data_IF_591596083398
#
_entry.id   IF_591596083398
#
_cell.length_a   1.000
_cell.length_b   1.000
_cell.length_c   1.000
_cell.angle_alpha   90.00
_cell.angle_beta   90.00
_cell.angle_gamma   90.00
#
_symmetry.space_group_name_H-M   'P 1'
#
loop_
_entity.id
_entity.type
_entity.pdbx_description
1 polymer ?
#
# COMPACT_ATOMS: atom_id res chain seq x y z
N UNK A 1 1.45 46.86 -44.57
CA UNK A 1 0.49 45.32 -44.95
C UNK A 1 2.03 44.62 -44.48
N UNK A 2 2.13 44.70 -42.95
CA UNK A 2 3.48 43.61 -42.20
C UNK A 2 3.03 43.00 -40.96
N UNK A 3 1.97 43.87 -40.67
CA UNK A 3 1.12 42.79 -39.45
C UNK A 3 0.16 41.93 -39.55
N UNK A 4 -0.79 42.23 -40.53
CA UNK A 4 -1.86 41.24 -40.72
C UNK A 4 -0.56 39.59 -40.92
N UNK A 5 0.21 39.75 -41.38
CA UNK A 5 1.02 38.57 -42.04
C UNK A 5 1.19 37.48 -40.71
N UNK A 6 1.48 38.48 -39.09
CA UNK A 6 1.86 38.55 -37.86
C UNK A 6 0.80 37.30 -37.17
N UNK A 7 -0.63 38.24 -37.19
CA UNK A 7 -1.75 37.70 -36.98
C UNK A 7 -1.67 36.66 -37.29
N UNK A 8 -1.73 35.76 -38.62
CA UNK A 8 -2.10 34.93 -39.03
C UNK A 8 -1.43 33.75 -38.42
N UNK A 9 -0.40 34.09 -38.89
CA UNK A 9 0.74 33.00 -38.01
C UNK A 9 0.59 32.60 -36.94
N UNK A 10 0.51 33.30 -35.84
CA UNK A 10 0.09 33.09 -34.31
C UNK A 10 -1.46 32.57 -34.19
N UNK A 11 -2.51 32.97 -34.89
CA UNK A 11 -3.76 32.12 -35.41
C UNK A 11 -3.18 30.58 -35.33
N UNK A 12 -2.15 30.45 -36.32
CA UNK A 12 -2.16 29.07 -37.05
C UNK A 12 -1.14 28.54 -35.88
N UNK A 13 -0.66 28.73 -35.37
CA UNK A 13 0.25 28.14 -34.56
C UNK A 13 -0.45 27.96 -32.87
N UNK A 14 -1.74 28.45 -32.64
CA UNK A 14 -2.37 28.18 -31.71
C UNK A 14 -3.37 26.97 -32.24
N UNK A 15 -3.97 26.94 -32.96
CA UNK A 15 -4.68 26.18 -33.27
C UNK A 15 -4.16 24.77 -34.14
N UNK A 16 -2.89 24.64 -34.39
CA UNK A 16 -2.04 23.61 -34.63
C UNK A 16 -1.57 23.00 -33.32
N UNK A 17 -1.47 23.12 -32.41
CA UNK A 17 -1.05 23.31 -30.96
C UNK A 17 -2.47 22.50 -30.01
N UNK A 18 -3.57 22.89 -30.42
CA UNK A 18 -4.58 22.39 -30.28
C UNK A 18 -5.24 20.85 -30.70
N UNK A 19 -4.73 20.80 -31.87
CA UNK A 19 -5.04 19.42 -33.07
C UNK A 19 -3.75 18.36 -32.51
N UNK A 20 -2.98 18.66 -31.61
CA UNK A 20 -1.83 17.90 -31.27
C UNK A 20 -3.31 16.89 -30.25
N UNK A 21 -2.62 15.64 -30.15
CA UNK A 21 -3.49 14.53 -29.36
C UNK A 21 -2.93 14.69 -28.06
N UNK A 22 -3.58 15.27 -27.08
CA UNK A 22 -3.32 15.44 -25.57
C UNK A 22 -2.93 14.27 -25.28
N UNK A 23 -1.75 13.82 -24.80
CA UNK A 23 -1.59 12.99 -23.93
C UNK A 23 -2.20 12.77 -22.93
N UNK A 24 -3.25 11.26 -23.02
CA UNK A 24 -3.88 10.94 -22.14
C UNK A 24 -3.29 10.49 -20.43
N UNK A 25 -2.81 11.67 -19.79
CA UNK A 25 -2.32 11.42 -18.66
C UNK A 25 -3.55 10.06 -17.27
N UNK A 26 -3.24 9.25 -17.53
CA UNK A 26 -4.21 8.28 -17.12
C UNK A 26 -2.90 8.58 -15.08
N UNK A 27 -4.11 9.26 -14.38
CA UNK A 27 -3.56 9.66 -13.11
C UNK A 27 -3.89 8.00 -12.59
N UNK A 28 -2.65 6.80 -12.97
CA UNK A 28 -3.23 5.36 -12.46
C UNK A 28 -3.35 5.85 -10.57
N UNK A 29 -4.33 5.53 -10.25
CA UNK A 29 -4.62 5.54 -8.84
C UNK A 29 -3.78 4.15 -8.02
N UNK A 30 -2.85 3.93 -7.24
CA UNK A 30 -2.48 2.52 -7.32
C UNK A 30 -4.14 1.63 -6.47
N UNK A 31 -5.06 2.29 -6.46
CA UNK A 31 -5.83 1.71 -5.35
C UNK A 31 -7.35 2.08 -6.11
N UNK A 32 -7.95 1.04 -6.68
CA UNK A 32 -9.25 0.67 -7.72
C UNK A 32 -9.87 1.63 -6.64
N UNK A 33 -10.41 2.00 -5.43
CA UNK A 33 -11.38 2.40 -4.31
C UNK A 33 -11.96 3.83 -4.83
N UNK A 34 -12.95 3.75 -5.23
CA UNK A 34 -13.91 4.62 -5.47
C UNK A 34 -13.80 5.38 -3.93
N UNK A 35 -13.73 7.10 -4.39
CA UNK A 35 -13.57 7.53 -3.06
C UNK A 35 -14.97 7.16 -2.17
N UNK A 36 -15.14 7.37 -0.73
CA UNK A 36 -16.58 7.21 -0.25
C UNK A 36 -17.23 8.99 -0.64
N UNK A 37 -18.77 8.10 -0.79
CA UNK A 37 -19.63 9.16 -1.06
C UNK A 37 -20.38 9.34 0.16
N UNK A 38 -20.46 8.50 1.25
CA UNK A 38 -21.49 8.93 2.07
C UNK A 38 -20.84 8.67 3.49
N UNK A 39 -21.34 9.51 4.20
CA UNK A 39 -20.65 9.58 5.82
C UNK A 39 -20.38 8.35 6.41
N UNK A 40 -19.83 8.10 7.32
CA UNK A 40 -19.28 6.95 7.79
C UNK A 40 -19.41 5.75 6.58
N UNK A 41 -18.74 5.47 5.15
CA UNK A 41 -18.73 5.13 4.41
C UNK A 41 -17.34 4.40 4.46
N UNK A 42 -17.01 3.14 4.59
CA UNK A 42 -15.72 3.07 4.47
C UNK A 42 -15.05 2.32 3.10
N UNK A 43 -14.46 3.08 2.40
CA UNK A 43 -13.87 2.28 1.10
C UNK A 43 -12.87 1.61 1.32
N UNK A 44 -12.89 0.38 0.79
CA UNK A 44 -11.30 -0.56 1.03
C UNK A 44 -10.97 -1.54 -0.12
N UNK A 45 -9.82 -1.63 -0.79
CA UNK A 45 -9.48 -2.89 -1.32
C UNK A 45 -10.13 -3.96 -1.16
N UNK A 46 -10.61 -4.32 -2.73
CA UNK A 46 -11.11 -5.85 -2.51
C UNK A 46 -10.27 -6.60 -2.19
N UNK A 47 -8.95 -6.63 -3.11
CA UNK A 47 -7.83 -7.33 -3.49
C UNK A 47 -6.46 -6.17 -2.67
N UNK A 48 -5.41 -6.59 -2.19
CA UNK A 48 -4.56 -6.61 -1.92
C UNK A 48 -3.23 -7.03 -2.38
N UNK A 49 -2.04 -6.51 -3.58
CA UNK A 49 -0.93 -7.26 -3.60
C UNK A 49 0.20 -6.76 -3.40
N UNK A 50 0.62 -7.36 -2.80
CA UNK A 50 2.07 -7.07 -1.91
C UNK A 50 3.38 -7.56 -2.66
N UNK A 51 4.22 -6.74 -3.30
CA UNK A 51 5.41 -7.08 -3.95
C UNK A 51 5.98 -8.08 -3.82
N UNK A 52 6.26 -8.88 -4.32
CA UNK A 52 7.62 -10.42 -4.38
C UNK A 52 8.81 -9.55 -2.93
N UNK A 53 9.30 -10.33 -2.73
CA UNK A 53 10.37 -10.11 -1.44
C UNK A 53 11.50 -10.17 -2.54
N UNK A 54 12.63 -9.01 -2.66
CA UNK A 54 13.30 -8.93 -3.31
C UNK A 54 14.50 -9.81 -2.41
N UNK A 55 15.72 -10.20 -3.30
CA UNK A 55 17.00 -10.55 -2.89
C UNK A 55 17.60 -9.86 -1.69
N UNK A 56 17.34 -8.48 -2.05
CA UNK A 56 17.87 -7.75 -1.69
C UNK A 56 17.20 -7.61 0.06
N UNK A 57 15.92 -7.65 -0.01
CA UNK A 57 15.40 -7.70 1.13
C UNK A 57 15.59 -8.54 2.09
N UNK A 58 16.20 -9.41 1.89
CA UNK A 58 16.38 -10.85 2.27
C UNK A 58 17.96 -11.07 2.75
N UNK A 59 18.97 -10.61 1.54
CA UNK A 59 20.52 -10.99 2.15
C UNK A 59 20.41 -9.25 2.52
N UNK A 60 21.38 -9.52 3.60
CA UNK A 60 21.99 -7.76 3.82
C UNK A 60 22.84 -7.66 3.08
N UNK A 61 22.71 -6.03 2.47
CA UNK A 61 23.57 -5.46 1.35
C UNK A 61 24.85 -5.89 2.19
N UNK A 62 26.36 -5.83 1.12
CA UNK A 62 27.54 -6.35 1.18
C UNK A 62 28.13 -7.09 2.01
N UNK A 63 27.10 -8.42 2.38
CA UNK A 63 27.75 -9.40 2.72
C UNK A 63 28.20 -10.12 1.82
N UNK A 64 30.10 -10.24 0.91
CA UNK A 64 30.21 -11.50 1.00
C UNK A 64 31.03 -11.88 1.97
N UNK A 65 30.27 -12.86 2.90
CA UNK A 65 31.02 -14.05 3.95
C UNK A 65 32.32 -14.62 3.13
N UNK A 66 33.05 -14.27 3.86
CA UNK A 66 34.24 -15.08 3.60
C UNK A 66 34.74 -15.84 4.96
N UNK A 67 34.99 -17.51 4.42
CA UNK A 67 35.04 -18.28 5.61
C UNK A 67 36.57 -18.41 6.05
N UNK A 68 36.69 -18.25 7.35
CA UNK A 68 38.13 -18.38 7.97
C UNK A 68 38.85 -19.41 8.81
N UNK A 69 37.15 -20.08 9.45
CA UNK A 69 37.43 -21.09 9.83
C UNK A 69 36.89 -22.44 9.28
N UNK A 70 36.83 -23.92 9.72
CA UNK A 70 35.93 -24.93 10.13
C UNK A 70 34.42 -24.52 10.93
N UNK A 71 34.77 -23.90 11.52
CA UNK A 71 33.34 -23.58 12.68
C UNK A 71 32.29 -22.30 11.61
N UNK A 72 33.16 -21.79 11.09
CA UNK A 72 32.16 -20.66 10.32
C UNK A 72 31.28 -20.97 9.16
N UNK A 73 31.42 -22.60 8.28
CA UNK A 73 30.83 -23.69 7.54
C UNK A 73 29.53 -24.20 8.42
N UNK A 74 29.58 -23.84 9.09
CA UNK A 74 28.58 -24.35 10.15
C UNK A 74 27.45 -23.94 10.99
N UNK A 75 28.21 -22.23 10.88
CA UNK A 75 27.26 -21.19 11.14
C UNK A 75 25.88 -20.76 10.68
N UNK A 76 25.02 -20.66 10.78
CA UNK A 76 23.50 -20.17 10.48
C UNK A 76 23.85 -19.45 9.63
N UNK A 77 23.50 -19.11 8.24
CA UNK A 77 23.34 -17.79 7.12
C UNK A 77 22.74 -16.70 7.89
N UNK A 78 23.04 -15.90 7.60
CA UNK A 78 22.82 -14.36 8.21
C UNK A 78 21.40 -13.80 6.86
N UNK A 79 20.70 -13.78 7.80
CA UNK A 79 19.45 -13.01 6.38
C UNK A 79 18.71 -12.22 7.14
N UNK A 80 17.77 -11.32 6.89
CA UNK A 80 16.75 -9.92 7.17
C UNK A 80 15.94 -11.55 7.58
N UNK A 81 15.40 -11.78 8.91
CA UNK A 81 14.39 -12.35 9.55
C UNK A 81 13.00 -11.87 9.14
N UNK A 82 12.74 -10.54 9.90
CA UNK A 82 11.42 -9.73 9.87
C UNK A 82 11.60 -8.64 8.34
N UNK A 83 10.82 -8.68 7.44
CA UNK A 83 10.21 -8.08 6.24
C UNK A 83 9.00 -6.69 6.94
N UNK A 84 9.19 -5.41 6.75
CA UNK A 84 8.41 -4.95 6.98
C UNK A 84 7.40 -4.03 5.69
N UNK A 85 6.42 -4.36 5.56
CA UNK A 85 5.76 -3.49 4.19
C UNK A 85 4.59 -2.46 5.08
N UNK A 86 4.84 -1.29 4.27
CA UNK A 86 3.78 -0.01 4.72
C UNK A 86 2.71 -0.15 3.74
N UNK A 87 1.49 -0.06 3.88
CA UNK A 87 0.79 0.43 3.28
C UNK A 87 -0.49 1.35 3.44
N UNK A 88 0.05 2.33 3.77
CA UNK A 88 -0.77 3.90 3.94
C UNK A 88 -2.01 3.57 2.57
N UNK A 89 -3.00 4.54 3.28
CA UNK A 89 -3.96 4.72 2.05
C UNK A 89 -4.69 3.28 2.65
N UNK A 90 -4.66 2.51 3.02
CA UNK A 90 -5.40 1.06 2.63
C UNK A 90 -7.00 0.79 2.93
N UNK A 91 -7.55 2.37 3.28
CA UNK A 91 -8.83 2.77 3.41
C UNK A 91 -9.28 4.25 3.34
N UNK A 92 -10.11 4.56 2.99
CA UNK A 92 -10.88 5.94 3.61
C UNK A 92 -12.01 6.07 3.84
N UNK A 93 -12.51 6.73 5.14
CA UNK A 93 -13.70 7.46 5.41
C UNK A 93 -14.18 8.92 5.45
N UNK A 94 -15.19 8.97 4.54
CA UNK A 94 -16.05 10.27 5.08
C UNK A 94 -16.37 10.28 6.26
N UNK A 95 -16.08 11.55 7.41
CA UNK A 95 -16.41 11.73 8.33
C UNK A 95 -16.88 13.07 8.58
N UNK A 96 -17.83 13.61 9.39
CA UNK A 96 -17.87 14.55 10.34
C UNK A 96 -16.74 15.31 10.69
N UNK A 97 -16.49 16.88 10.83
CA UNK A 97 -15.28 17.20 11.03
C UNK A 97 -14.64 16.69 12.26
N UNK A 98 -15.85 17.11 13.28
CA UNK A 98 -16.09 16.98 15.03
C UNK A 98 -15.05 15.29 15.38
N UNK A 99 -15.23 14.51 14.28
CA UNK A 99 -15.06 13.14 14.51
C UNK A 99 -13.74 12.69 14.38
N UNK A 100 -12.74 13.48 13.43
CA UNK A 100 -11.57 13.30 12.78
C UNK A 100 -10.56 12.65 13.70
N UNK A 101 -10.42 13.38 15.13
CA UNK A 101 -9.55 13.14 16.18
C UNK A 101 -10.14 12.26 16.99
N UNK A 102 -11.23 11.41 16.71
CA UNK A 102 -11.58 10.45 17.50
C UNK A 102 -11.57 9.06 17.07
N UNK A 103 -10.91 9.25 15.86
CA UNK A 103 -11.17 7.68 15.06
C UNK A 103 -10.33 7.03 15.35
N UNK A 104 -10.22 5.60 15.65
CA UNK A 104 -9.38 4.62 15.29
C UNK A 104 -9.54 3.51 14.66
N UNK A 105 -8.36 2.42 14.65
CA UNK A 105 -8.28 1.55 13.59
C UNK A 105 -7.55 -0.18 14.12
N UNK A 106 -8.68 -1.10 14.07
CA UNK A 106 -8.52 -2.16 14.40
C UNK A 106 -8.23 -3.12 13.02
N UNK A 107 -6.96 -3.90 13.23
CA UNK A 107 -6.57 -4.54 12.21
C UNK A 107 -6.60 -6.26 12.39
N UNK A 108 -7.59 -7.17 11.81
CA UNK A 108 -7.03 -8.45 12.34
C UNK A 108 -6.67 -9.29 10.49
N UNK A 109 -5.52 -10.06 11.29
CA UNK A 109 -5.52 -10.74 9.51
C UNK A 109 -5.53 -12.57 9.48
N UNK A 110 -6.78 -12.94 9.18
CA UNK A 110 -7.09 -14.47 8.96
C UNK A 110 -6.18 -15.24 7.67
N UNK A 111 -5.81 -15.89 8.21
CA UNK A 111 -4.94 -17.03 7.08
C UNK A 111 -6.02 -17.37 6.34
N UNK A 112 -6.03 -18.33 5.32
CA UNK A 112 -7.11 -19.40 4.35
C UNK A 112 -7.59 -20.82 5.07
N UNK A 113 -6.54 -21.11 6.34
CA UNK A 113 -6.44 -21.84 7.24
C UNK A 113 -6.82 -21.80 8.18
N UNK A 114 -7.66 -20.42 8.66
CA UNK A 114 -8.26 -19.95 9.73
C UNK A 114 -6.90 -19.89 11.05
N UNK A 115 -5.79 -19.10 10.41
CA UNK A 115 -4.73 -19.14 11.51
C UNK A 115 -5.07 -17.27 11.39
N UNK A 116 -4.65 -16.91 12.95
CA UNK A 116 -4.73 -15.35 12.87
C UNK A 116 -3.44 -14.46 13.23
N UNK A 117 -3.17 -13.61 12.30
CA UNK A 117 -1.73 -12.92 12.47
C UNK A 117 -0.96 -13.82 11.55
N UNK A 118 -1.36 -14.16 10.73
CA UNK A 118 -0.17 -15.06 9.70
C UNK A 118 -0.55 -15.08 8.11
N UNK A 119 0.02 -15.08 7.31
CA UNK A 119 -0.46 -15.67 6.24
C UNK A 119 -0.52 -16.88 5.88
N UNK A 120 -0.84 -17.70 4.88
CA UNK A 120 -0.88 -19.24 4.50
C UNK A 120 -0.81 -19.15 3.10
N UNK A 121 0.25 -20.53 3.11
CA UNK A 121 0.63 -21.02 1.76
C UNK A 121 -0.30 -21.12 0.89
N UNK A 122 -0.33 -20.74 -0.38
CA UNK A 122 -1.47 -21.14 -1.73
C UNK A 122 -0.83 -22.42 -2.24
N UNK A 123 -0.27 -22.93 -2.02
CA UNK A 123 0.50 -24.44 -2.68
C UNK A 123 0.35 -25.70 -1.54
N UNK A 124 0.37 -25.15 0.39
CA UNK A 124 0.26 -26.05 1.20
C UNK A 124 -0.30 -25.21 2.55
N UNK A 125 -1.21 -25.87 2.63
CA UNK A 125 -2.13 -25.89 4.24
C UNK A 125 -1.49 -25.56 5.33
N UNK A 126 0.02 -26.29 5.09
CA UNK A 126 0.04 -26.45 6.62
C UNK A 126 1.45 -25.74 6.89
N UNK A 127 1.94 -24.51 5.65
CA UNK A 127 3.12 -23.67 6.09
C UNK A 127 2.51 -22.28 5.94
N UNK A 128 2.99 -21.63 6.87
CA UNK A 128 2.45 -20.64 7.65
C UNK A 128 3.40 -19.18 7.58
N UNK A 129 3.46 -18.05 7.98
CA UNK A 129 4.00 -16.86 7.73
C UNK A 129 3.72 -16.15 8.81
N UNK A 130 4.13 -16.13 10.02
CA UNK A 130 3.29 -15.13 10.97
C UNK A 130 3.47 -13.29 11.13
N UNK A 131 2.71 -12.76 10.97
CA UNK A 131 2.79 -11.40 11.18
C UNK A 131 2.79 -10.58 11.86
N UNK A 132 2.56 -9.13 12.23
CA UNK A 132 2.59 -8.55 13.28
C UNK A 132 1.89 -7.16 12.98
N UNK A 133 0.64 -6.54 12.76
CA UNK A 133 0.49 -5.69 12.45
C UNK A 133 0.36 -4.65 12.95
N UNK A 134 0.90 -3.52 12.67
CA UNK A 134 0.58 -2.13 13.29
C UNK A 134 0.22 -1.05 12.66
N UNK A 135 -1.23 -0.26 13.34
CA UNK A 135 -1.97 0.74 12.53
C UNK A 135 -0.65 1.98 12.30
N UNK A 136 -1.12 2.28 11.17
CA UNK A 136 -0.51 3.23 10.36
C UNK A 136 -1.49 4.64 11.18
N UNK A 137 -0.88 5.96 11.42
CA UNK A 137 -1.52 7.29 11.88
C UNK A 137 -2.83 7.67 10.82
N UNK A 138 -4.07 7.95 10.95
CA UNK A 138 -5.30 8.11 10.29
C UNK A 138 -4.94 10.06 9.99
N UNK A 139 -4.55 10.05 8.80
CA UNK A 139 -4.53 11.54 7.79
C UNK A 139 -5.83 11.92 7.36
N UNK A 140 -6.18 12.96 7.77
CA UNK A 140 -7.01 13.90 7.19
C UNK A 140 -6.15 14.35 5.79
N UNK A 141 -7.20 14.21 4.45
CA UNK A 141 -6.21 14.42 3.08
C UNK A 141 -7.52 15.55 2.55
N UNK A 142 -8.77 15.45 2.61
CA UNK A 142 -9.71 16.72 2.74
C UNK A 142 -10.50 16.92 3.52
N UNK A 143 -11.10 18.20 3.58
CA UNK A 143 -11.62 18.79 4.30
C UNK A 143 -12.79 20.02 3.36
N UNK A 144 -14.26 18.98 3.48
CA UNK A 144 -15.21 20.31 2.90
C UNK A 144 -16.24 20.90 4.27
N UNK A 145 -16.22 22.83 4.35
CA UNK A 145 -16.88 23.41 5.06
C UNK A 145 -17.99 23.36 4.57
N UNK A 146 -18.24 23.04 3.62
CA UNK A 146 -19.75 23.26 3.10
C UNK A 146 -21.08 22.30 3.85
N UNK A 147 -20.66 21.16 3.36
CA UNK A 147 -20.87 19.85 4.05
C UNK A 147 -21.08 19.94 5.60
N UNK A 148 -19.97 20.44 6.17
CA UNK A 148 -19.10 20.32 7.28
C UNK A 148 -18.62 18.86 7.68
N UNK A 149 -17.56 17.95 6.62
CA UNK A 149 -16.93 16.76 6.24
C UNK A 149 -15.83 16.71 6.11
N UNK A 150 -15.35 15.83 6.47
CA UNK A 150 -13.33 15.91 6.04
C UNK A 150 -13.54 14.26 5.49
N UNK A 151 -12.51 13.88 4.24
CA UNK A 151 -12.10 12.71 4.33
C UNK A 151 -10.48 12.49 4.71
N UNK A 152 -11.13 10.67 5.79
CA UNK A 152 -10.17 10.66 6.17
C UNK A 152 -9.16 9.43 5.27
N UNK A 153 -7.77 8.83 6.12
CA UNK A 153 -7.28 7.76 5.29
C UNK A 153 -6.43 7.33 6.44
N UNK A 154 -6.57 5.74 6.75
CA UNK A 154 -5.73 4.65 7.26
C UNK A 154 -5.04 3.94 6.62
N UNK A 155 -4.02 3.67 7.69
CA UNK A 155 -3.11 2.16 6.73
C UNK A 155 -2.81 1.02 7.75
N UNK A 156 -2.19 0.01 7.21
CA UNK A 156 -1.39 -0.50 8.32
C UNK A 156 0.01 -1.01 8.00
N UNK A 157 0.98 -1.12 8.99
CA UNK A 157 2.20 -1.83 8.78
C UNK A 157 2.21 -3.27 8.92
N UNK A 158 2.66 -3.99 7.97
CA UNK A 158 3.10 -5.34 7.62
C UNK A 158 4.48 -5.90 8.55
N UNK A 159 4.33 -6.72 9.57
CA UNK A 159 6.06 -6.80 9.55
C UNK A 159 5.78 -8.70 10.06
N UNK A 160 6.31 -8.99 8.47
CA UNK A 160 5.97 -10.43 8.21
C UNK A 160 7.62 -11.02 8.51
N UNK A 161 7.78 -12.20 9.53
CA UNK A 161 8.31 -12.97 10.40
C UNK A 161 9.14 -14.08 9.40
N UNK A 162 10.18 -13.98 8.48
CA UNK A 162 10.11 -15.29 7.62
C UNK A 162 11.15 -16.30 8.48
N UNK A 163 11.52 -16.23 9.69
CA UNK A 163 12.12 -17.16 10.66
C UNK A 163 11.53 -18.63 10.53
N UNK A 164 9.96 -18.53 9.95
CA UNK A 164 9.23 -19.86 10.19
C UNK A 164 8.99 -20.32 8.92
N UNK A 165 9.61 -19.23 7.64
CA UNK A 165 9.40 -19.52 6.16
C UNK A 165 10.19 -20.94 5.42
N UNK A 166 9.13 -21.89 5.64
CA UNK A 166 10.07 -23.18 5.11
C UNK A 166 10.10 -23.21 3.29
N UNK A 167 9.28 -22.53 2.71
CA UNK A 167 8.92 -22.54 1.43
C UNK A 167 8.78 -21.49 0.85
N UNK A 168 9.34 -21.49 -0.43
CA UNK A 168 9.21 -20.44 -1.29
C UNK A 168 8.12 -20.37 -2.05
N UNK A 169 6.87 -19.20 -2.03
CA UNK A 169 6.13 -19.49 -2.68
C UNK A 169 4.99 -18.47 -2.24
N UNK A 170 3.35 -18.39 -3.25
CA UNK A 170 2.78 -17.25 -2.76
C UNK A 170 1.95 -17.48 -1.50
N UNK A 171 1.53 -16.19 -0.75
CA UNK A 171 0.72 -16.18 0.80
C UNK A 171 -0.20 -15.44 0.01
N UNK A 172 -1.04 -15.54 1.28
CA UNK A 172 -2.56 -15.04 1.12
C UNK A 172 -2.89 -15.14 2.68
N UNK A 173 -4.29 -14.32 2.59
CA UNK A 173 -5.12 -14.52 3.77
C UNK A 173 -6.14 -13.33 3.62
N UNK A 174 -6.73 -12.83 4.51
CA UNK A 174 -7.19 -11.94 4.53
C UNK A 174 -7.66 -11.03 5.63
N UNK A 175 -7.52 -9.60 5.43
CA UNK A 175 -7.14 -8.55 6.05
C UNK A 175 -8.61 -8.00 6.53
N UNK A 176 -8.99 -7.88 7.66
CA UNK A 176 -9.99 -7.30 8.47
C UNK A 176 -9.81 -5.92 9.22
N UNK A 177 -10.21 -4.79 8.53
CA UNK A 177 -10.05 -3.66 9.20
C UNK A 177 -11.70 -3.34 9.85
N UNK A 178 -11.84 -2.54 10.73
CA UNK A 178 -12.88 -2.04 11.36
C UNK A 178 -12.43 -0.54 12.18
N UNK A 179 -12.95 0.46 11.94
CA UNK A 179 -13.08 1.82 12.14
C UNK A 179 -13.93 1.89 13.05
N UNK A 180 -13.87 2.73 14.20
CA UNK A 180 -14.20 3.19 15.52
C UNK A 180 -13.86 4.54 15.98
N UNK A 181 -14.69 5.04 16.47
CA UNK A 181 -15.15 5.77 17.54
C UNK A 181 -14.70 6.13 18.82
N UNK A 182 -13.42 6.98 19.70
CA UNK A 182 -13.87 6.33 20.94
C UNK A 182 -14.75 6.73 21.75
#
# INVERSE_FOLDING_TARGET
>A
MSHKRYLIRWLGLTVALLALPQPKISAQSIFSNTSPTEINQLSVPQKLSIPPLKQSEILPSGITESVASGQDLTAPPRFNRVITRELPALWQMRVPIEQVGSLYAIYEMNADNGGVNQFSSEQRSDVKVPIVLETLPIIEISRDTNTNTALVQGGVRLKIDLSTAEVAGSYSGELNVVVNQR
#
